data_IF_117576952519
#
_entry.id   IF_117576952519
#
_cell.length_a   1.000
_cell.length_b   1.000
_cell.length_c   1.000
_cell.angle_alpha   90.00
_cell.angle_beta   90.00
_cell.angle_gamma   90.00
#
_symmetry.space_group_name_H-M   'P 1'
#
loop_
_entity.id
_entity.type
_entity.pdbx_description
1 polymer ?
#
# COMPACT_ATOMS: atom_id res chain seq x y z
N UNK A 1 -5.10 -15.18 5.87
CA UNK A 1 -5.51 -14.58 4.52
C UNK A 1 -7.06 -13.35 4.81
N UNK A 2 -8.02 -13.86 5.51
CA UNK A 2 -8.97 -14.14 6.10
C UNK A 2 -9.74 -12.48 6.60
N UNK A 3 -8.62 -12.26 7.09
CA UNK A 3 -9.09 -10.96 7.79
C UNK A 3 -8.40 -9.79 7.61
N UNK A 4 -7.42 -10.09 6.31
CA UNK A 4 -6.96 -8.62 5.88
C UNK A 4 -8.20 -8.10 4.94
N UNK A 5 -8.70 -9.07 4.51
CA UNK A 5 -9.71 -8.76 3.27
C UNK A 5 -11.38 -8.63 3.80
N UNK A 6 -11.88 -8.68 5.07
CA UNK A 6 -12.84 -9.10 5.34
C UNK A 6 -14.01 -8.18 5.42
N UNK A 7 -13.42 -6.24 5.00
CA UNK A 7 -14.21 -5.83 4.51
C UNK A 7 -14.00 -5.16 3.08
N UNK A 8 -13.73 -5.85 2.30
CA UNK A 8 -13.45 -5.01 0.85
C UNK A 8 -14.90 -5.74 0.18
N UNK A 9 -15.40 -4.97 -0.96
CA UNK A 9 -15.69 -5.03 -2.01
C UNK A 9 -15.43 -4.58 -2.97
N UNK A 10 -16.26 -5.86 -4.00
CA UNK A 10 -15.38 -5.76 -5.37
C UNK A 10 -16.06 -4.68 -6.00
N UNK A 11 -14.97 -3.83 -6.83
CA UNK A 11 -15.82 -3.00 -7.61
C UNK A 11 -15.37 -2.88 -9.20
N UNK A 12 -16.54 -2.60 -10.01
CA UNK A 12 -16.53 -2.77 -11.36
C UNK A 12 -15.34 -1.55 -12.15
N UNK A 13 -14.65 -1.80 -12.77
CA UNK A 13 -13.86 -0.57 -13.98
C UNK A 13 -14.51 0.54 -14.17
N UNK A 14 -15.92 0.66 -14.48
CA UNK A 14 -16.52 1.79 -14.78
C UNK A 14 -17.45 2.86 -13.34
N UNK A 15 -17.11 2.17 -12.09
CA UNK A 15 -18.12 2.25 -10.95
C UNK A 15 -17.94 3.90 -10.31
N UNK A 16 -19.18 4.54 -10.39
CA UNK A 16 -18.55 6.06 -9.50
C UNK A 16 -18.25 5.85 -8.43
N UNK A 17 -17.12 6.00 -8.02
CA UNK A 17 -16.77 6.37 -6.52
C UNK A 17 -16.38 7.52 -5.97
N UNK A 18 -17.11 8.14 -5.40
CA UNK A 18 -16.62 9.53 -4.93
C UNK A 18 -15.43 8.96 -3.42
N UNK A 19 -14.39 10.28 -3.96
CA UNK A 19 -13.18 10.17 -3.39
C UNK A 19 -12.07 10.88 -3.36
N UNK A 20 -11.63 11.47 -1.98
CA UNK A 20 -10.70 12.75 -2.19
C UNK A 20 -10.20 12.51 -1.00
N UNK A 21 -8.68 12.69 -1.67
CA UNK A 21 -7.33 12.63 -0.63
C UNK A 21 -7.19 13.92 0.47
N UNK A 22 -7.57 13.88 1.46
CA UNK A 22 -7.39 14.75 2.84
C UNK A 22 -6.21 15.53 2.83
N UNK A 23 -5.42 14.44 2.84
CA UNK A 23 -3.64 14.70 3.46
C UNK A 23 -3.89 14.93 4.81
N UNK A 24 -4.61 13.92 5.22
CA UNK A 24 -5.32 13.99 6.76
C UNK A 24 -4.39 12.77 7.74
N UNK A 25 -3.48 11.80 6.92
CA UNK A 25 -2.66 10.72 7.47
C UNK A 25 -3.61 9.80 8.23
N UNK A 26 -4.90 9.80 7.74
CA UNK A 26 -6.23 8.80 8.55
C UNK A 26 -5.46 6.99 7.75
N UNK A 27 -5.51 7.12 6.74
CA UNK A 27 -5.08 6.16 5.51
C UNK A 27 -3.39 5.51 6.33
N UNK A 28 -2.72 6.11 7.01
CA UNK A 28 -1.53 6.02 8.27
C UNK A 28 -1.63 5.36 9.33
N UNK A 29 -2.83 5.42 9.96
CA UNK A 29 -3.10 5.20 11.18
C UNK A 29 -4.03 4.00 11.61
N UNK A 30 -3.43 2.76 12.39
CA UNK A 30 -4.25 1.81 13.17
C UNK A 30 -3.96 0.70 10.98
N UNK A 31 -2.60 0.91 10.76
CA UNK A 31 -2.07 0.04 9.44
C UNK A 31 -0.92 -1.24 9.96
N UNK A 32 -1.43 -1.78 11.07
CA UNK A 32 0.04 -2.43 11.53
C UNK A 32 -0.56 -3.79 10.51
N UNK A 33 0.77 -4.80 9.59
CA UNK A 33 0.55 -5.54 9.04
C UNK A 33 -0.64 -5.48 8.03
N UNK A 34 -1.19 -4.37 7.79
CA UNK A 34 -2.10 -3.16 6.38
C UNK A 34 -1.22 -3.16 5.21
N UNK A 35 0.07 -2.59 5.51
CA UNK A 35 0.46 -2.10 3.96
C UNK A 35 1.78 -3.16 4.10
N UNK A 36 1.44 -3.87 2.60
CA UNK A 36 2.66 -4.40 2.05
C UNK A 36 3.67 -3.94 1.73
N UNK A 37 4.74 -4.59 2.02
CA UNK A 37 5.45 -3.77 1.56
C UNK A 37 6.75 -5.13 0.12
N UNK A 38 6.35 -4.16 -1.18
CA UNK A 38 6.66 -5.58 -1.80
C UNK A 38 8.46 -5.27 -2.62
N UNK A 39 9.12 -6.30 -3.16
CA UNK A 39 10.49 -5.90 -3.82
C UNK A 39 10.45 -4.68 -4.64
N UNK A 40 9.99 -4.00 -5.41
CA UNK A 40 10.31 -3.56 -5.77
C UNK A 40 9.73 -1.54 -5.24
N UNK A 41 9.07 -1.87 -4.06
CA UNK A 41 8.71 -1.03 -3.30
C UNK A 41 9.61 -0.57 -2.48
N UNK A 42 10.20 -1.65 -1.84
CA UNK A 42 11.39 -1.93 -1.16
C UNK A 42 12.77 -0.79 -1.57
N UNK A 43 12.61 -0.93 -2.91
CA UNK A 43 13.63 -0.59 -4.29
C UNK A 43 13.69 0.78 -4.57
N UNK A 44 12.39 0.92 -4.72
CA UNK A 44 11.84 2.25 -4.49
C UNK A 44 12.29 3.14 -3.61
N UNK A 45 11.92 2.99 -2.60
CA UNK A 45 12.32 3.46 -1.40
C UNK A 45 13.44 3.71 -0.73
N UNK A 46 14.56 2.38 -0.93
CA UNK A 46 16.20 2.67 -0.99
C UNK A 46 16.72 3.82 -1.79
N UNK A 47 16.52 3.83 -2.61
CA UNK A 47 16.54 4.63 -4.24
C UNK A 47 16.40 6.27 -3.59
N UNK A 48 15.41 6.01 -2.82
CA UNK A 48 14.83 7.54 -2.35
C UNK A 48 15.26 7.87 -1.42
N UNK A 49 15.66 7.29 -0.17
CA UNK A 49 16.33 7.64 1.08
C UNK A 49 17.92 7.90 0.48
N UNK A 50 18.55 6.85 -0.37
CA UNK A 50 19.72 7.31 -0.51
C UNK A 50 19.96 9.07 -0.79
N UNK A 51 19.30 9.11 -1.95
CA UNK A 51 19.27 10.77 -2.61
C UNK A 51 18.84 11.92 -1.63
N UNK A 52 18.30 11.13 -0.76
CA UNK A 52 18.40 12.45 0.62
C UNK A 52 18.79 12.28 1.29
N UNK A 53 20.09 11.41 1.49
CA UNK A 53 20.58 11.58 2.55
C UNK A 53 20.76 10.63 3.94
N UNK A 54 20.07 9.76 3.46
CA UNK A 54 20.01 8.67 4.67
C UNK A 54 20.70 7.25 4.55
N UNK A 55 21.38 7.13 5.50
CA UNK A 55 22.77 5.80 5.68
C UNK A 55 22.19 4.56 5.09
N UNK A 56 21.65 4.52 4.14
CA UNK A 56 20.62 3.85 3.34
C UNK A 56 22.23 3.13 2.60
N UNK A 57 22.29 2.25 2.10
CA UNK A 57 23.17 1.28 1.23
C UNK A 57 22.74 0.33 0.27
N UNK A 58 21.70 -0.37 0.73
CA UNK A 58 21.04 -1.11 -0.20
C UNK A 58 19.29 -1.00 0.25
N UNK A 59 18.71 -2.27 -0.28
CA UNK A 59 17.19 -2.33 -0.26
C UNK A 59 17.19 -3.34 1.24
N UNK A 60 18.06 -4.07 1.38
CA UNK A 60 17.84 -4.92 2.43
C UNK A 60 18.24 -4.19 4.27
N UNK A 61 18.67 -2.50 3.91
CA UNK A 61 18.42 -1.77 5.53
C UNK A 61 16.95 -1.37 5.18
N UNK A 62 16.22 -1.07 4.12
CA UNK A 62 14.89 -0.40 4.31
C UNK A 62 14.34 -1.75 4.80
N UNK A 63 14.17 -3.02 4.39
CA UNK A 63 13.80 -3.95 4.89
C UNK A 63 13.78 -3.86 6.20
N UNK A 64 15.07 -4.10 6.72
CA UNK A 64 15.59 -4.12 8.13
C UNK A 64 15.07 -2.99 8.88
N UNK A 65 15.13 -1.71 8.48
CA UNK A 65 14.80 -0.81 9.80
C UNK A 65 13.50 -0.45 9.72
N UNK A 66 13.11 -0.48 8.07
CA UNK A 66 11.34 0.04 8.04
C UNK A 66 10.35 -1.04 7.87
N UNK A 67 10.37 -2.46 7.62
CA UNK A 67 9.21 -3.27 7.86
C UNK A 67 9.79 -4.24 8.85
N UNK A 68 8.64 -5.14 8.70
CA UNK A 68 8.39 -5.83 9.61
C UNK A 68 8.05 -7.91 8.99
N UNK A 69 8.56 -8.76 9.13
CA UNK A 69 8.00 -9.80 8.14
C UNK A 69 6.55 -10.42 9.51
N UNK A 70 5.68 -11.14 8.45
CA UNK A 70 4.40 -11.46 8.64
C UNK A 70 4.52 -12.72 7.95
N UNK A 71 4.05 -14.27 8.77
CA UNK A 71 3.94 -15.20 7.93
C UNK A 71 2.68 -15.21 7.28
N UNK A 72 2.16 -15.47 5.90
CA UNK A 72 1.20 -15.50 5.58
C UNK A 72 0.25 -16.73 5.45
N UNK A 73 1.44 -18.29 5.99
CA UNK A 73 0.69 -19.26 6.14
C UNK A 73 1.44 -20.11 6.90
N UNK A 74 0.96 -21.64 7.37
CA UNK A 74 1.68 -22.57 7.47
C UNK A 74 2.95 -23.32 6.87
N UNK A 75 2.83 -22.94 5.97
CA UNK A 75 3.78 -23.45 4.98
C UNK A 75 5.27 -22.19 4.47
N UNK A 76 5.36 -21.43 5.88
CA UNK A 76 6.70 -20.76 5.82
C UNK A 76 6.54 -19.56 4.97
N UNK A 77 5.46 -19.23 3.95
CA UNK A 77 5.96 -17.76 3.33
C UNK A 77 5.21 -16.87 4.53
N UNK A 78 6.40 -15.57 3.90
CA UNK A 78 6.14 -14.77 4.91
C UNK A 78 6.00 -13.80 3.89
N UNK A 79 5.17 -12.45 4.32
CA UNK A 79 5.18 -10.64 3.58
C UNK A 79 5.76 -9.91 4.14
N UNK A 80 7.14 -8.99 4.16
CA UNK A 80 6.90 -7.73 4.42
C UNK A 80 5.85 -6.80 4.65
N UNK A 81 5.45 -5.89 5.72
CA UNK A 81 4.73 -4.86 6.03
C UNK A 81 5.96 -3.83 6.38
N UNK A 82 5.11 -2.96 5.82
CA UNK A 82 6.09 -1.16 6.72
C UNK A 82 5.53 -1.40 8.23
N UNK A 83 6.50 -1.24 9.17
CA UNK A 83 6.17 -0.91 10.55
C UNK A 83 5.53 0.00 10.96
N UNK A 84 5.03 -0.26 12.06
CA UNK A 84 3.96 0.68 12.93
C UNK A 84 4.60 1.50 14.16
N UNK A 85 4.44 2.41 14.43
CA UNK A 85 4.81 2.85 15.66
C UNK A 85 3.62 3.37 16.59
N UNK A 86 3.95 3.63 17.80
CA UNK A 86 2.95 4.40 19.05
C UNK A 86 1.50 3.15 18.85
N UNK A 87 0.80 3.30 19.78
CA UNK A 87 -0.07 3.35 20.31
C UNK A 87 -1.52 3.51 19.51
N UNK A 88 -0.88 3.95 18.22
CA UNK A 88 -2.28 4.17 17.32
C UNK A 88 -1.79 3.43 15.93
N UNK A 89 -0.73 2.98 15.88
CA UNK A 89 0.01 1.89 14.97
C UNK A 89 0.14 2.47 14.03
N UNK A 90 0.69 4.03 13.73
CA UNK A 90 1.13 4.70 12.77
C UNK A 90 1.67 3.94 12.04
N UNK A 91 1.72 4.62 11.24
CA UNK A 91 2.77 4.04 9.72
C UNK A 91 4.46 4.66 10.23
N UNK A 92 5.62 4.42 9.94
CA UNK A 92 6.49 4.80 10.66
C UNK A 92 7.58 5.87 9.59
N UNK A 93 7.01 5.86 8.26
CA UNK A 93 7.13 7.10 7.68
C UNK A 93 6.01 8.50 7.91
N UNK A 94 4.98 8.14 8.54
CA UNK A 94 4.15 9.38 9.05
C UNK A 94 4.81 10.65 10.07
N UNK A 95 4.39 11.78 9.17
CA UNK A 95 5.71 12.92 10.21
C UNK A 95 4.69 13.28 11.21
N UNK A 96 4.43 14.26 12.03
CA UNK A 96 3.75 15.28 12.73
C UNK A 96 3.11 15.56 12.81
N UNK A 97 3.32 16.18 10.86
CA UNK A 97 2.10 16.94 10.24
C UNK A 97 1.11 16.72 9.35
N UNK A 98 0.96 15.17 9.64
CA UNK A 98 0.55 14.39 9.08
C UNK A 98 0.64 13.11 7.59
N UNK A 99 1.45 13.87 7.10
CA UNK A 99 2.05 13.84 6.31
C UNK A 99 3.11 12.67 6.00
N UNK A 100 3.01 11.71 4.85
CA UNK A 100 4.44 10.85 4.21
C UNK A 100 5.70 11.54 3.88
N UNK A 101 6.54 10.75 4.55
CA UNK A 101 7.92 10.76 4.30
C UNK A 101 8.27 10.59 3.11
N UNK A 102 8.07 9.56 2.63
CA UNK A 102 7.97 8.80 1.34
C UNK A 102 7.04 9.06 0.47
N UNK A 103 5.93 9.93 0.32
CA UNK A 103 4.82 10.06 -0.66
C UNK A 103 5.25 9.95 -2.45
N UNK A 104 6.18 10.31 -2.43
CA UNK A 104 6.95 10.57 -3.76
C UNK A 104 7.09 9.07 -4.64
N UNK A 105 7.60 8.20 -3.71
CA UNK A 105 7.61 6.43 -3.83
C UNK A 105 7.20 5.71 -2.70
N UNK A 106 6.09 6.14 -1.89
CA UNK A 106 4.85 5.24 -1.07
C UNK A 106 4.92 3.82 -1.55
N UNK A 107 4.80 2.81 -1.48
CA UNK A 107 4.48 1.35 -1.57
C UNK A 107 2.87 2.11 -2.23
N UNK A 108 3.17 0.57 -3.32
CA UNK A 108 2.04 0.18 -4.24
C UNK A 108 0.49 0.19 -3.44
N UNK A 109 0.34 -0.72 -2.77
CA UNK A 109 -0.71 -0.41 -1.78
C UNK A 109 -1.33 1.16 -1.00
N UNK A 110 -0.60 1.98 -0.83
CA UNK A 110 -0.58 3.37 -0.54
C UNK A 110 -1.08 4.17 -1.72
N UNK A 111 -0.19 4.18 -3.01
CA UNK A 111 -0.21 4.82 -4.45
C UNK A 111 -2.05 4.56 -4.49
N UNK A 112 -2.50 3.59 -4.56
CA UNK A 112 -3.59 2.67 -5.08
C UNK A 112 -4.96 3.23 -4.26
N UNK A 113 -4.60 3.45 -2.87
CA UNK A 113 -5.48 3.80 -2.10
C UNK A 113 -6.22 4.73 -2.90
N UNK A 114 -8.10 4.53 -3.02
CA UNK A 114 -8.83 3.89 -1.76
C UNK A 114 -8.65 2.25 -2.24
N UNK A 115 -8.09 1.76 -3.89
CA UNK A 115 -8.44 0.87 -4.17
C UNK A 115 -7.45 -0.27 -4.06
N UNK A 116 -7.57 -1.54 -4.13
CA UNK A 116 -6.87 -2.51 -3.85
C UNK A 116 -6.54 -3.44 -4.94
N UNK A 117 -5.35 -3.55 -5.50
CA UNK A 117 -5.61 -4.93 -6.68
C UNK A 117 -5.01 -5.89 -5.99
N UNK A 118 -6.25 -7.02 -6.35
CA UNK A 118 -5.78 -8.83 -5.35
C UNK A 118 -5.70 -9.45 -6.99
N UNK A 119 -4.69 -10.20 -7.27
CA UNK A 119 -4.60 -11.11 -7.97
C UNK A 119 -5.37 -12.51 -8.07
N UNK A 120 -5.52 -12.69 -9.47
CA UNK A 120 -6.63 -13.92 -9.12
C UNK A 120 -5.81 -15.16 -9.48
N UNK A 121 -6.41 -16.32 -9.29
CA UNK A 121 -5.51 -17.53 -9.31
C UNK A 121 -5.63 -17.64 -11.59
N UNK A 122 -6.74 -17.50 -11.77
CA UNK A 122 -6.35 -17.64 -13.57
C UNK A 122 -5.71 -16.85 -14.11
N UNK A 123 -5.16 -15.89 -13.53
CA UNK A 123 -4.18 -14.63 -13.99
C UNK A 123 -4.98 -13.16 -14.18
N UNK A 124 -4.10 -11.92 -14.03
CA UNK A 124 -4.88 -10.78 -13.66
C UNK A 124 -5.61 -10.38 -12.55
N UNK A 125 -5.66 -9.29 -12.31
CA UNK A 125 -6.35 -8.47 -10.82
C UNK A 125 -7.69 -8.09 -10.70
N UNK A 126 -8.31 -8.36 -9.78
CA UNK A 126 -9.50 -7.84 -9.50
C UNK A 126 -9.30 -6.21 -8.60
N UNK A 127 -9.98 -5.32 -9.31
CA UNK A 127 -10.48 -4.20 -7.87
C UNK A 127 -11.13 -4.33 -6.84
N UNK A 128 -10.56 -4.39 -5.47
CA UNK A 128 -11.56 -4.07 -4.12
C UNK A 128 -11.23 -2.63 -3.70
N UNK A 129 -12.49 -2.80 -2.69
CA UNK A 129 -12.40 -1.31 -1.57
C UNK A 129 -12.95 -1.52 -0.63
N UNK A 130 -12.22 -0.61 0.77
CA UNK A 130 -12.89 -0.72 2.00
C UNK A 130 -13.25 0.66 2.02
N UNK A 131 -14.48 0.69 2.58
CA UNK A 131 -15.38 2.27 2.96
C UNK A 131 -15.31 2.07 4.30
N UNK A 132 -14.72 1.83 5.19
CA UNK A 132 -14.13 2.09 6.50
C UNK A 132 -13.58 3.45 7.06
N UNK A 133 -13.38 4.13 6.57
CA UNK A 133 -12.76 5.64 6.30
C UNK A 133 -13.72 6.67 5.13
N UNK A 134 -15.29 6.44 5.82
CA UNK A 134 -16.26 6.73 5.11
C UNK A 134 -16.42 8.51 4.52
N UNK A 135 -15.25 9.23 5.55
CA UNK A 135 -15.58 10.68 5.51
C UNK A 135 -14.07 10.75 4.26
N UNK A 136 -13.78 10.21 3.41
CA UNK A 136 -12.72 10.13 2.52
C UNK A 136 -13.68 9.91 0.96
N UNK A 137 -15.14 9.62 1.30
CA UNK A 137 -15.72 8.84 0.01
C UNK A 137 -17.07 9.93 0.23
N UNK A 138 -16.53 11.40 0.07
CA UNK A 138 -17.41 12.97 -0.29
C UNK A 138 -16.54 13.35 -1.00
N UNK A 139 -15.64 13.05 -1.79
CA UNK A 139 -15.07 14.03 -3.44
C UNK A 139 -15.64 13.71 -4.39
N UNK A 140 -14.74 14.83 -5.40
CA UNK A 140 -15.32 14.10 -6.49
C UNK A 140 -15.43 12.67 -7.25
N UNK A 141 -16.18 11.98 -8.49
CA UNK A 141 -16.16 10.75 -8.84
C UNK A 141 -15.06 10.71 -9.18
N UNK A 142 -14.38 9.26 -9.23
CA UNK A 142 -13.23 9.09 -9.35
C UNK A 142 -13.61 7.25 -10.04
N UNK A 143 -13.35 6.51 -11.11
CA UNK A 143 -13.47 5.33 -11.76
C UNK A 143 -12.10 4.84 -11.77
N UNK A 144 -12.20 3.10 -10.65
CA UNK A 144 -11.45 2.31 -10.55
C UNK A 144 -10.63 2.14 -11.31
N UNK A 145 -10.94 1.89 -13.19
CA UNK A 145 -9.76 1.37 -13.84
C UNK A 145 -8.93 3.33 -13.99
N UNK A 146 -9.68 4.40 -14.06
CA UNK A 146 -8.92 5.21 -14.66
C UNK A 146 -7.75 5.51 -13.37
N UNK A 147 -8.01 5.43 -12.33
CA UNK A 147 -7.14 5.30 -11.03
C UNK A 147 -6.11 4.85 -11.01
N UNK A 148 -6.83 3.51 -11.32
CA UNK A 148 -5.48 2.37 -11.15
C UNK A 148 -4.57 2.08 -12.36
N UNK A 149 -5.24 2.58 -13.55
CA UNK A 149 -4.16 2.72 -14.51
C UNK A 149 -3.01 3.67 -14.56
N UNK A 150 -3.35 5.10 -13.52
CA UNK A 150 -2.15 6.15 -13.54
C UNK A 150 -1.39 5.46 -11.88
N UNK A 151 -1.62 4.18 -11.19
CA UNK A 151 -1.03 3.94 -10.20
C UNK A 151 -0.63 2.99 -10.30
N UNK A 152 -1.21 2.18 -10.74
CA UNK A 152 -0.84 0.10 -11.06
C UNK A 152 0.11 0.20 -11.92
N UNK A 153 1.55 0.75 -12.18
CA UNK A 153 2.29 0.52 -13.58
C UNK A 153 2.27 -1.15 -13.84
N UNK A 154 2.91 -0.85 -15.22
CA UNK A 154 3.39 -2.46 -15.55
C UNK A 154 3.89 -3.16 -14.85
N UNK A 155 5.02 -2.44 -14.45
CA UNK A 155 6.05 -3.10 -13.49
C UNK A 155 5.58 -3.32 -11.73
N UNK A 156 4.75 -2.47 -11.68
CA UNK A 156 4.17 -2.88 -10.10
C UNK A 156 3.26 -4.33 -10.72
N UNK A 157 2.59 -4.35 -12.23
CA UNK A 157 1.99 -6.11 -12.13
C UNK A 157 3.33 -6.81 -12.25
N UNK A 158 3.99 -6.88 -12.94
CA UNK A 158 4.83 -7.60 -13.03
C UNK A 158 5.41 -8.53 -11.88
N UNK A 159 6.17 -7.54 -11.16
CA UNK A 159 6.39 -7.96 -9.88
C UNK A 159 5.88 -8.65 -9.02
N UNK A 160 4.12 -7.99 -8.88
CA UNK A 160 3.50 -8.44 -8.06
C UNK A 160 2.89 -9.69 -8.67
N UNK A 161 3.19 -10.47 -9.65
CA UNK A 161 2.99 -11.67 -10.57
C UNK A 161 3.99 -12.73 -9.81
N UNK A 162 5.47 -12.44 -10.18
CA UNK A 162 6.81 -12.85 -9.57
C UNK A 162 6.85 -13.23 -8.07
N UNK A 163 6.34 -12.16 -7.17
CA UNK A 163 6.68 -12.50 -5.96
C UNK A 163 5.42 -13.26 -5.36
N UNK A 164 4.66 -13.94 -5.83
CA UNK A 164 3.47 -14.59 -5.51
C UNK A 164 3.94 -16.15 -6.10
#
# INVERSE_FOLDING_TARGET
MDELYKNLVKVAPREQIHFKCKGCGACCRNVKQQVPLETLDAFRIARYLQNHGEPIQCMDDVLELYAEPALLDECGYFVYFLKTVGENDACIFLDENNRCKIHSVNPRACRTYPFIAAPLDEGGFETLISFERKFHFNGPVVHPRTWMKKRFTPEDKEFLQTDL
#
